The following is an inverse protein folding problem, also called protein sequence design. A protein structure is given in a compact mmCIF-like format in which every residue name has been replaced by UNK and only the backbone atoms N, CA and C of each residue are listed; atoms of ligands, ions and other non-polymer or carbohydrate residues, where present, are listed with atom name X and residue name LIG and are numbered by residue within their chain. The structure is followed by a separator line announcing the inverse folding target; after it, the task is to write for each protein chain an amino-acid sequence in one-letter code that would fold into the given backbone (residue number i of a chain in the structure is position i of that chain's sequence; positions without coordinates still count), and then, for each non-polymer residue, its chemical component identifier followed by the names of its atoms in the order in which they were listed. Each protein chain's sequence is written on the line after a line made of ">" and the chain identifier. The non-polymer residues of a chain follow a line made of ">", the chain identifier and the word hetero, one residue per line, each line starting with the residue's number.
data_IF_097208883143
#
_entry.id   IF_097208883143
#
_cell.length_a   1.000
_cell.length_b   1.000
_cell.length_c   1.000
_cell.angle_alpha   90.00
_cell.angle_beta   90.00
_cell.angle_gamma   90.00
#
_symmetry.space_group_name_H-M   'P 1'
#
loop_
_entity.id
_entity.type
_entity.pdbx_description
1 polymer ?
#
# COMPACT_ATOMS: atom_id res chain seq x y z
N UNK A 1 5.36 -2.43 -11.52
CA UNK A 1 5.65 -1.62 -10.88
C UNK A 1 4.89 -0.81 -9.82
N UNK A 2 5.40 -0.73 -8.65
CA UNK A 2 3.80 -0.03 -8.03
C UNK A 2 4.55 1.39 -7.88
N UNK A 3 4.13 2.65 -8.51
CA UNK A 3 4.36 3.77 -8.31
C UNK A 3 3.65 4.86 -7.45
N UNK A 4 4.03 6.12 -7.27
CA UNK A 4 3.58 6.91 -5.85
C UNK A 4 2.16 6.74 -6.25
N UNK A 5 1.67 7.21 -7.43
CA UNK A 5 0.35 7.27 -8.38
C UNK A 5 -0.49 6.16 -7.48
N UNK A 6 -0.18 5.13 -7.56
CA UNK A 6 -1.17 3.88 -7.02
C UNK A 6 -1.33 3.96 -5.63
N UNK A 7 -2.97 3.33 -5.26
CA UNK A 7 -3.52 3.36 -4.31
C UNK A 7 -2.69 2.79 -2.96
N UNK A 8 -2.05 1.25 -3.68
CA UNK A 8 -1.36 0.69 -2.57
C UNK A 8 -0.37 1.17 -2.36
N UNK A 9 0.45 1.75 -2.83
CA UNK A 9 2.02 2.85 -2.94
C UNK A 9 1.41 3.78 -1.28
N UNK A 10 0.56 4.31 -1.50
CA UNK A 10 -0.21 5.56 -0.95
C UNK A 10 -0.52 4.83 0.44
N UNK A 11 -1.17 3.79 0.45
CA UNK A 11 -1.29 2.63 1.75
C UNK A 11 -0.24 2.52 2.79
N UNK A 12 0.76 1.65 1.85
CA UNK A 12 2.16 1.59 2.43
C UNK A 12 2.85 2.87 3.23
N UNK A 13 2.98 4.14 2.49
CA UNK A 13 3.39 5.27 2.86
C UNK A 13 2.44 5.68 4.13
N UNK A 14 1.36 5.42 4.29
CA UNK A 14 0.35 5.51 5.52
C UNK A 14 0.85 4.69 6.38
N UNK A 15 0.99 3.51 6.06
CA UNK A 15 1.77 2.49 7.24
C UNK A 15 3.11 3.06 7.93
N UNK A 16 3.61 3.32 6.92
CA UNK A 16 4.75 3.66 7.16
C UNK A 16 4.87 4.79 8.24
N UNK A 17 4.19 5.45 7.81
CA UNK A 17 4.21 6.98 8.84
C UNK A 17 3.87 6.33 10.26
N UNK A 18 2.80 5.84 10.41
CA UNK A 18 2.02 5.06 11.05
C UNK A 18 3.15 4.14 12.45
N UNK A 19 4.36 3.48 11.94
CA UNK A 19 4.64 2.84 12.14
C UNK A 19 6.35 3.54 12.57
N UNK A 20 6.40 4.99 12.51
CA UNK A 20 7.24 6.00 12.53
C UNK A 20 7.13 6.90 13.30
N UNK A 21 5.86 7.32 13.77
CA UNK A 21 4.81 8.00 14.76
C UNK A 21 4.77 7.02 16.30
N UNK A 22 4.76 6.02 15.88
CA UNK A 22 4.78 5.14 16.64
C UNK A 22 5.84 4.64 17.70
N UNK A 23 7.07 5.05 16.89
CA UNK A 23 8.48 4.79 17.16
C UNK A 23 8.64 2.91 17.36
N UNK A 24 8.11 2.15 16.18
CA UNK A 24 7.90 0.86 15.99
C UNK A 24 9.30 0.64 15.35
N UNK A 25 9.13 1.21 13.83
CA UNK A 25 10.36 1.43 12.86
C UNK A 25 10.12 2.50 11.71
N UNK A 26 11.49 3.36 11.24
CA UNK A 26 11.55 3.94 10.64
C UNK A 26 11.51 3.50 8.90
N UNK A 27 11.13 3.72 7.80
CA UNK A 27 11.14 3.47 6.51
C UNK A 27 11.03 4.65 5.67
N UNK A 28 12.13 4.04 5.03
CA UNK A 28 12.99 5.37 3.81
C UNK A 28 12.03 5.12 3.20
N UNK A 29 11.85 6.36 2.14
CA UNK A 29 10.56 6.44 1.17
C UNK A 29 11.28 5.51 0.12
N UNK A 30 12.73 4.96 0.07
CA UNK A 30 12.94 4.22 -0.81
C UNK A 30 12.53 3.01 -0.54
N UNK A 31 12.07 2.79 0.53
CA UNK A 31 11.47 1.32 1.14
C UNK A 31 9.85 0.70 0.35
N UNK A 32 9.74 1.85 0.36
CA UNK A 32 7.88 2.21 0.17
C UNK A 32 7.43 1.46 -0.66
N UNK A 33 8.23 1.21 -1.75
CA UNK A 33 7.59 0.49 -2.90
C UNK A 33 7.67 -1.40 -2.36
N UNK A 34 8.40 -1.51 -2.03
CA UNK A 34 8.94 -2.39 -0.98
C UNK A 34 7.84 -3.11 -0.03
N UNK A 35 7.72 -2.21 0.45
CA UNK A 35 6.24 -2.44 1.75
C UNK A 35 5.24 -2.21 0.89
N UNK A 36 4.72 -1.90 -0.17
CA UNK A 36 3.50 -2.34 -0.90
C UNK A 36 3.01 -3.27 -1.56
N UNK A 37 5.14 -4.18 -2.10
CA UNK A 37 4.74 -5.06 -2.49
C UNK A 37 4.51 -6.36 -1.39
N UNK A 38 5.06 -6.19 -0.26
CA UNK A 38 4.82 -7.23 0.66
C UNK A 38 3.28 -6.95 0.82
N UNK A 39 2.64 -5.77 1.13
CA UNK A 39 1.36 -5.63 1.70
C UNK A 39 0.78 -6.67 0.29
N UNK A 40 0.53 -6.37 -0.45
CA UNK A 40 0.06 -6.97 -2.08
C UNK A 40 0.46 -8.35 -1.73
N UNK A 41 1.14 -8.57 -1.94
CA UNK A 41 1.60 -10.08 -1.75
C UNK A 41 1.07 -10.59 -0.73
N UNK A 42 0.87 -10.02 0.72
CA UNK A 42 0.07 -10.48 1.89
C UNK A 42 -1.35 -10.84 1.65
N UNK A 43 -2.31 -9.61 0.75
CA UNK A 43 -3.46 -9.87 0.46
C UNK A 43 -3.88 -11.46 -0.66
N UNK A 44 -3.22 -11.16 -1.43
CA UNK A 44 -2.92 -12.28 -2.64
C UNK A 44 -2.74 -13.17 -1.41
N UNK A 45 -2.19 -13.51 -0.84
CA UNK A 45 -2.09 -14.92 0.06
C UNK A 45 -3.48 -15.58 0.85
N UNK A 46 -3.79 -14.62 1.18
CA UNK A 46 -4.92 -14.61 1.87
C UNK A 46 -6.49 -14.71 1.12
N UNK A 47 -6.39 -14.48 -0.24
CA UNK A 47 -7.44 -14.42 -1.06
C UNK A 47 -8.18 -12.93 -1.16
N UNK A 48 -7.53 -12.47 -0.34
CA UNK A 48 -8.56 -10.83 -0.64
C UNK A 48 -7.68 -10.07 -2.04
N UNK A 49 -8.56 -9.78 -2.81
CA UNK A 49 -8.56 -9.44 -4.46
C UNK A 49 -8.15 -7.47 -3.83
N UNK A 50 -6.78 -7.37 -4.60
CA UNK A 50 -6.33 -5.97 -4.82
C UNK A 50 -6.87 -5.09 -6.22
N UNK A 51 -7.86 -3.72 -6.11
CA UNK A 51 -8.39 -3.46 -7.11
C UNK A 51 -7.20 -2.78 -7.86
N UNK A 52 -6.46 -3.26 -8.97
CA UNK A 52 -5.77 -1.78 -9.42
C UNK A 52 -6.06 -0.24 -9.76
N UNK A 53 -7.28 -0.03 -9.01
CA UNK A 53 -7.86 1.81 -8.88
C UNK A 53 -8.47 2.09 -9.87
N UNK A 54 -9.80 2.31 -10.05
CA UNK A 54 -10.64 3.06 -10.73
C UNK A 54 -12.05 2.67 -11.40
N UNK A 55 -12.67 1.38 -10.84
CA UNK A 55 -14.11 1.54 -11.36
C UNK A 55 -14.25 1.79 -10.03
N UNK A 56 -14.84 3.93 -9.93
CA UNK A 56 -15.82 4.12 -9.37
C UNK A 56 -17.04 3.63 -9.71
N UNK A 57 -17.54 3.08 -8.36
CA UNK A 57 -19.04 2.88 -8.75
C UNK A 57 -19.54 4.36 -8.58
N UNK A 58 -19.65 5.01 -10.47
CA UNK A 58 -20.95 5.86 -10.74
C UNK A 58 -22.10 4.84 -10.27
N UNK A 59 -22.37 5.01 -9.18
CA UNK A 59 -23.83 4.50 -8.62
C UNK A 59 -25.13 5.59 -9.64
N UNK A 60 -25.37 4.52 -10.97
CA UNK A 60 -26.67 4.99 -11.04
C UNK A 60 -27.70 5.88 -10.62
#
# INVERSE_FOLDING_TARGET
>A
MISPSDPLWRAAQQAADCLSQAGYAFVEDDRIEGLATTVQRFLESVGIPTNPGGETRRSA
#
